data_IF_797406793466
#
_entry.id   IF_797406793466
#
_cell.length_a   1.000
_cell.length_b   1.000
_cell.length_c   1.000
_cell.angle_alpha   90.00
_cell.angle_beta   90.00
_cell.angle_gamma   90.00
#
_symmetry.space_group_name_H-M   'P 1'
#
loop_
_entity.id
_entity.type
_entity.pdbx_description
1 polymer ?
#
# COMPACT_ATOMS: atom_id res chain seq x y z
N UNK A 1 10.61 -25.37 2.42
CA UNK A 1 11.19 -24.29 3.86
C UNK A 1 9.56 -23.71 4.26
N UNK A 2 9.13 -24.10 5.40
CA UNK A 2 8.48 -23.55 6.04
C UNK A 2 8.13 -21.97 6.55
N UNK A 3 7.11 -22.02 6.27
CA UNK A 3 6.88 -19.85 6.47
C UNK A 3 7.13 -19.68 7.67
N UNK A 4 8.20 -18.50 7.92
CA UNK A 4 8.00 -17.88 9.21
C UNK A 4 7.70 -16.51 9.57
N UNK A 5 7.51 -15.89 10.80
CA UNK A 5 7.02 -14.83 11.37
C UNK A 5 8.20 -13.48 10.42
N UNK A 6 7.75 -12.81 9.93
CA UNK A 6 8.85 -11.61 9.74
C UNK A 6 8.79 -10.37 10.46
N UNK A 7 9.60 -10.37 11.38
CA UNK A 7 9.68 -8.88 12.35
C UNK A 7 10.11 -7.42 11.70
N UNK A 8 10.88 -7.78 10.25
CA UNK A 8 11.08 -6.42 9.36
C UNK A 8 10.88 -6.36 8.45
N UNK A 9 11.59 -5.34 8.07
CA UNK A 9 11.32 -5.37 6.14
C UNK A 9 10.25 -5.73 5.40
N UNK A 10 9.72 -5.70 4.07
CA UNK A 10 8.41 -6.41 3.36
C UNK A 10 7.75 -7.40 4.13
N UNK A 11 6.49 -7.43 4.06
CA UNK A 11 6.44 -9.16 3.72
C UNK A 11 5.88 -9.77 2.24
N UNK A 12 6.97 -10.72 2.19
CA UNK A 12 6.73 -11.51 1.14
C UNK A 12 5.84 -13.01 1.48
N UNK A 13 4.65 -12.77 0.63
CA UNK A 13 3.80 -14.09 1.20
C UNK A 13 4.33 -15.21 0.47
N UNK A 14 5.34 -15.65 -0.29
CA UNK A 14 5.78 -16.91 -0.56
C UNK A 14 6.43 -17.56 0.45
N UNK A 15 7.57 -16.23 0.92
CA UNK A 15 8.11 -16.64 2.41
C UNK A 15 7.70 -16.60 3.69
N UNK A 16 7.20 -15.89 4.27
CA UNK A 16 6.43 -15.05 5.46
C UNK A 16 5.03 -15.47 5.83
N UNK A 17 5.02 -16.19 7.17
CA UNK A 17 3.51 -16.34 7.44
C UNK A 17 2.67 -15.23 7.23
N UNK A 18 1.45 -14.76 6.72
CA UNK A 18 0.93 -14.21 6.79
C UNK A 18 -0.44 -14.24 6.87
N UNK A 19 -1.14 -13.23 7.76
CA UNK A 19 -2.27 -13.84 7.88
C UNK A 19 -3.32 -13.04 6.94
N UNK A 20 -3.93 -13.80 6.31
CA UNK A 20 -4.79 -12.99 5.02
C UNK A 20 -6.30 -12.24 5.54
N UNK A 21 -6.35 -10.80 5.39
CA UNK A 21 -7.19 -10.22 5.79
C UNK A 21 -8.51 -9.69 4.71
N UNK A 22 -9.26 -10.84 4.16
CA UNK A 22 -10.02 -10.49 2.89
C UNK A 22 -11.23 -9.73 3.08
N UNK A 23 -11.24 -9.52 4.83
CA UNK A 23 -12.65 -8.46 4.79
C UNK A 23 -11.91 -6.88 4.91
N UNK A 24 -11.05 -6.90 5.01
CA UNK A 24 -10.52 -5.51 4.88
C UNK A 24 -10.23 -4.85 3.44
N UNK A 25 -9.59 -6.18 3.02
CA UNK A 25 -9.06 -5.72 1.18
C UNK A 25 -10.51 -5.61 0.97
N UNK A 26 -11.36 -6.28 1.11
CA UNK A 26 -12.76 -6.15 0.37
C UNK A 26 -13.43 -4.52 0.53
N UNK A 27 -13.34 -4.25 1.98
CA UNK A 27 -13.70 -2.68 2.36
C UNK A 27 -12.85 -1.67 1.40
N UNK A 28 -11.70 -2.05 1.61
CA UNK A 28 -10.84 -1.35 0.37
C UNK A 28 -10.85 -1.16 -1.38
N UNK A 29 -11.05 -2.44 -1.74
CA UNK A 29 -11.95 -2.64 -2.89
C UNK A 29 -13.02 -1.79 -3.54
N UNK A 30 -13.78 -1.86 -2.44
CA UNK A 30 -15.49 -1.05 -2.07
C UNK A 30 -15.17 0.77 -2.27
N UNK A 31 -14.43 0.99 -1.38
CA UNK A 31 -13.62 2.28 -1.44
C UNK A 31 -13.48 3.08 -3.08
N UNK A 32 -12.36 1.82 -3.11
CA UNK A 32 -11.89 2.15 -5.00
C UNK A 32 -12.76 2.85 -5.53
N UNK A 33 -13.96 1.64 -5.65
CA UNK A 33 -15.47 1.07 -6.56
C UNK A 33 -16.12 2.69 -6.46
N UNK A 34 -15.90 3.10 -5.25
CA UNK A 34 -16.80 4.33 -5.18
C UNK A 34 -15.79 5.50 -5.57
N UNK A 35 -14.62 5.80 -6.10
CA UNK A 35 -13.97 6.57 -6.27
C UNK A 35 -13.82 7.29 -4.97
N UNK A 36 -13.50 7.15 -3.97
CA UNK A 36 -13.03 7.69 -2.57
C UNK A 36 -11.95 8.14 -2.29
N UNK A 37 -11.47 8.78 -1.85
CA UNK A 37 -9.71 8.42 -1.10
C UNK A 37 -10.22 8.37 0.21
N UNK A 38 -8.82 7.50 0.86
CA UNK A 38 -9.08 7.59 2.41
C UNK A 38 -7.57 6.99 2.58
N UNK A 39 -7.78 7.43 4.58
CA UNK A 39 -6.44 7.57 4.68
C UNK A 39 -6.66 6.29 5.39
N UNK A 40 -5.19 5.50 5.77
CA UNK A 40 -4.79 4.89 7.08
C UNK A 40 -4.17 5.21 8.31
N UNK A 41 -4.56 5.09 9.10
CA UNK A 41 -3.71 5.60 10.34
C UNK A 41 -3.52 3.87 11.41
N UNK A 42 -2.24 3.94 11.88
CA UNK A 42 -1.81 2.34 12.40
C UNK A 42 -0.29 2.74 12.47
N UNK A 43 0.11 2.35 13.87
CA UNK A 43 1.77 2.56 14.12
C UNK A 43 2.77 1.52 13.12
N UNK A 44 3.85 2.36 13.39
CA UNK A 44 5.02 1.73 12.55
C UNK A 44 5.06 0.20 12.35
N UNK A 45 5.20 -0.70 11.18
CA UNK A 45 5.47 -2.09 10.92
C UNK A 45 3.88 -2.31 11.57
N UNK A 46 2.69 -2.44 11.51
CA UNK A 46 1.46 -2.92 11.21
C UNK A 46 0.87 -3.31 9.78
N UNK A 47 1.59 -3.22 9.01
CA UNK A 47 1.39 -3.98 7.87
C UNK A 47 0.33 -2.74 6.82
N UNK A 48 0.66 -1.61 6.97
CA UNK A 48 -0.13 -0.47 6.20
C UNK A 48 0.49 -1.03 4.71
N UNK A 49 1.83 -0.84 4.26
CA UNK A 49 1.97 -0.86 3.14
C UNK A 49 2.28 -1.94 2.73
N UNK A 50 1.73 -3.43 3.19
CA UNK A 50 1.67 -5.28 2.87
C UNK A 50 0.18 -5.02 2.05
N UNK A 51 -1.34 -4.20 2.93
CA UNK A 51 -2.57 -3.97 2.94
C UNK A 51 -2.38 -3.70 1.91
N UNK A 52 -1.90 -2.49 1.28
CA UNK A 52 -1.99 -1.32 -0.65
C UNK A 52 -1.60 -2.67 -1.45
N UNK A 53 -0.15 -3.50 -0.89
CA UNK A 53 0.23 -4.04 -2.33
C UNK A 53 -0.85 -5.27 -2.16
N UNK A 54 -1.57 -6.13 -1.74
CA UNK A 54 -2.43 -6.73 -1.42
C UNK A 54 -3.79 -5.73 -2.18
N UNK A 55 -4.30 -4.93 -1.66
CA UNK A 55 -5.14 -4.25 -2.18
C UNK A 55 -5.12 -4.31 -4.30
N UNK A 56 -4.03 -3.37 -4.50
CA UNK A 56 -3.38 -3.33 -5.70
C UNK A 56 -3.89 -4.72 -6.35
N UNK A 57 -3.23 -5.68 -6.08
CA UNK A 57 -3.66 -7.09 -6.37
C UNK A 57 -4.95 -7.38 -6.83
N UNK A 58 -5.40 -7.39 -6.40
CA UNK A 58 -7.14 -7.50 -5.94
C UNK A 58 -7.79 -6.44 -7.34
N UNK A 59 -7.55 -5.24 -7.34
CA UNK A 59 -7.39 -4.17 -8.39
C UNK A 59 -7.24 -4.56 -9.27
N UNK A 60 -6.11 -5.13 -9.56
CA UNK A 60 -5.49 -5.25 -11.00
C UNK A 60 -5.95 -6.70 -11.45
N UNK A 61 -6.50 -7.89 -10.69
CA UNK A 61 -7.66 -8.30 -11.43
C UNK A 61 -8.72 -8.22 -12.37
N UNK A 62 -9.42 -6.83 -11.86
CA UNK A 62 -10.48 -6.50 -12.24
C UNK A 62 -10.27 -5.21 -13.08
N UNK A 63 -8.73 -5.32 -13.68
CA UNK A 63 -8.17 -4.22 -14.69
C UNK A 63 -7.66 -3.12 -14.32
N UNK A 64 -7.69 -2.52 -13.32
CA UNK A 64 -6.92 -1.40 -12.45
C UNK A 64 -5.73 -1.47 -12.81
N UNK A 65 -4.81 -0.03 -12.82
CA UNK A 65 -3.39 -0.05 -12.59
C UNK A 65 -3.56 0.72 -11.33
N UNK A 66 -2.53 0.17 -10.49
CA UNK A 66 -2.15 0.59 -9.25
C UNK A 66 -0.75 1.28 -9.56
N UNK A 67 -0.58 3.05 -9.00
CA UNK A 67 0.41 3.61 -9.35
C UNK A 67 0.97 3.66 -7.34
N UNK A 68 2.08 3.24 -7.00
CA UNK A 68 2.20 3.44 -6.01
C UNK A 68 3.55 4.36 -5.71
N UNK A 69 3.37 5.80 -5.20
CA UNK A 69 4.41 7.21 -5.17
C UNK A 69 4.96 7.02 -3.37
N UNK A 70 6.07 7.16 -3.44
CA UNK A 70 6.90 7.20 -2.14
C UNK A 70 7.13 8.33 -1.53
N UNK A 71 6.91 9.50 -1.10
CA UNK A 71 7.43 10.86 -0.68
C UNK A 71 8.38 10.84 0.80
N UNK A 72 8.41 9.99 1.61
CA UNK A 72 9.12 9.98 2.47
C UNK A 72 11.02 10.35 2.08
N UNK A 73 11.38 10.01 0.77
CA UNK A 73 13.22 10.87 0.80
C UNK A 73 12.77 12.47 0.29
N UNK A 74 11.35 12.80 0.15
CA UNK A 74 11.57 14.07 -0.57
C UNK A 74 10.88 15.20 0.98
N UNK A 75 11.26 14.71 2.16
CA UNK A 75 10.43 15.48 3.59
C UNK A 75 11.38 16.55 3.45
N UNK A 76 12.67 16.70 2.85
CA UNK A 76 13.51 17.89 2.79
C UNK A 76 13.33 19.06 1.58
N UNK A 77 12.63 18.34 0.44
CA UNK A 77 12.85 19.25 -0.84
C UNK A 77 11.42 20.48 -1.07
N UNK A 78 12.05 21.17 -1.45
CA UNK A 78 11.10 22.03 -1.62
C UNK A 78 9.82 22.40 -2.48
N UNK A 79 8.92 22.82 -2.59
CA UNK A 79 7.82 22.47 -3.22
C UNK A 79 7.83 22.84 -4.67
N UNK A 80 8.55 24.06 -4.83
CA UNK A 80 9.33 24.37 -6.26
C UNK A 80 10.06 23.17 -7.00
N UNK A 81 11.05 22.44 -6.29
CA UNK A 81 11.44 21.31 -6.92
C UNK A 81 10.36 19.89 -7.52
N UNK A 82 9.58 20.09 -6.67
CA UNK A 82 8.61 19.06 -7.01
C UNK A 82 7.98 19.50 -8.21
N UNK A 83 7.37 20.64 -8.42
CA UNK A 83 6.73 21.20 -9.47
C UNK A 83 7.05 21.18 -10.67
N UNK A 84 6.64 21.11 -12.07
CA UNK A 84 7.52 20.96 -13.20
C UNK A 84 6.67 22.19 -14.25
N UNK A 85 5.62 22.81 -12.93
CA UNK A 85 5.35 24.12 -13.96
C UNK A 85 4.98 25.19 -12.91
N UNK A 86 5.63 26.18 -12.98
CA UNK A 86 5.44 27.38 -12.04
C UNK A 86 3.91 28.07 -11.51
N UNK A 87 3.57 28.25 -10.78
CA UNK A 87 2.19 28.81 -10.59
C UNK A 87 2.43 30.32 -10.65
#
# INVERSE_FOLDING_TARGET
MERCFNTSGPNILKEHYTLDRKELIQKGVDLVHKSWYFTTWAPRQTGKSTYFRFLAKELEREGYKAVHINFENYKNEKLDSLLVYPI
#
